data_IF_231329492139
#
_entry.id   IF_231329492139
#
_cell.length_a   1.000
_cell.length_b   1.000
_cell.length_c   1.000
_cell.angle_alpha   90.00
_cell.angle_beta   90.00
_cell.angle_gamma   90.00
#
_symmetry.space_group_name_H-M   'P 1'
#
loop_
_entity.id
_entity.type
_entity.pdbx_description
1 polymer ?
#
# COMPACT_ATOMS: atom_id res chain seq x y z
N UNK A 1 -9.20 -5.27 33.48
CA UNK A 1 -9.34 -3.87 32.64
C UNK A 1 -7.61 -3.97 32.37
N UNK A 2 -7.59 -3.95 30.99
CA UNK A 2 -6.89 -3.81 30.50
C UNK A 2 -6.12 -2.26 30.84
N UNK A 3 -4.75 -1.98 31.41
CA UNK A 3 -4.87 -0.65 31.20
C UNK A 3 -3.82 -0.21 30.20
N UNK A 4 -4.75 0.36 29.54
CA UNK A 4 -3.87 1.12 28.14
C UNK A 4 -3.15 2.16 28.34
N UNK A 5 -1.90 2.53 29.28
CA UNK A 5 -0.81 2.76 29.12
C UNK A 5 -0.56 3.53 27.98
N UNK A 6 -0.58 4.97 27.91
CA UNK A 6 0.10 5.62 26.76
C UNK A 6 1.52 5.26 26.71
N UNK A 7 2.21 5.00 25.39
CA UNK A 7 3.11 4.34 25.10
C UNK A 7 4.52 5.15 25.63
N UNK A 8 4.93 4.77 26.65
CA UNK A 8 6.38 5.64 27.09
C UNK A 8 6.93 6.42 26.09
N UNK A 9 7.17 7.15 25.99
CA UNK A 9 8.01 7.95 25.30
C UNK A 9 9.73 7.38 25.14
N UNK A 10 10.22 6.91 24.38
CA UNK A 10 11.91 6.15 24.05
C UNK A 10 12.68 7.39 23.79
N UNK A 11 13.89 7.72 24.11
CA UNK A 11 14.38 8.58 24.08
C UNK A 11 15.58 7.54 23.51
N UNK A 12 16.71 7.48 22.38
CA UNK A 12 17.16 7.17 22.12
C UNK A 12 18.63 7.70 21.63
N UNK A 13 19.89 7.67 22.28
CA UNK A 13 21.12 8.37 21.96
C UNK A 13 21.95 7.51 21.49
N UNK A 14 22.54 8.11 20.50
CA UNK A 14 23.56 7.15 20.19
C UNK A 14 25.24 7.59 20.77
N UNK A 15 26.11 6.70 20.90
CA UNK A 15 27.19 7.22 21.39
C UNK A 15 28.58 6.89 20.20
N UNK A 16 28.94 7.52 19.99
CA UNK A 16 30.29 7.25 18.40
C UNK A 16 31.29 8.05 19.37
N UNK A 17 32.29 8.05 18.13
CA UNK A 17 33.85 8.77 18.62
C UNK A 17 34.96 7.31 18.73
N UNK A 18 36.42 8.23 18.47
CA UNK A 18 37.11 7.23 17.86
C UNK A 18 37.55 6.54 18.64
N UNK A 19 37.82 5.10 18.22
CA UNK A 19 38.51 3.65 18.69
C UNK A 19 38.06 3.82 20.48
N UNK A 20 37.79 2.67 21.12
CA UNK A 20 37.63 2.38 22.52
C UNK A 20 36.98 0.56 22.11
N UNK A 21 37.76 -0.13 22.80
CA UNK A 21 37.41 -1.44 23.09
C UNK A 21 36.21 -1.57 23.37
N UNK A 22 34.72 -2.53 23.23
CA UNK A 22 34.31 -3.76 23.42
C UNK A 22 33.29 -3.56 22.91
N UNK A 23 33.05 -5.39 22.48
CA UNK A 23 31.98 -5.64 21.60
C UNK A 23 30.44 -5.51 22.09
N UNK A 24 29.50 -5.34 20.85
CA UNK A 24 28.49 -6.13 21.56
C UNK A 24 26.96 -5.06 21.35
N UNK A 25 26.13 -4.49 20.56
CA UNK A 25 24.79 -4.44 20.50
C UNK A 25 23.79 -4.98 21.78
N UNK A 26 24.11 -4.07 23.11
CA UNK A 26 23.68 -4.52 23.85
C UNK A 26 22.85 -4.23 24.56
N UNK A 27 21.63 -4.41 24.84
CA UNK A 27 20.48 -4.30 25.70
C UNK A 27 21.12 -4.30 27.18
N UNK A 28 21.60 -2.83 27.19
CA UNK A 28 22.44 -3.17 28.63
C UNK A 28 21.97 -3.67 29.92
N UNK A 29 22.85 -5.03 30.24
CA UNK A 29 22.90 -5.16 31.60
C UNK A 29 24.30 -5.15 32.03
N UNK A 30 24.54 -4.89 33.19
CA UNK A 30 25.98 -4.24 33.58
C UNK A 30 27.25 -4.76 32.91
N UNK A 31 27.72 -4.10 32.51
CA UNK A 31 29.01 -4.57 32.00
C UNK A 31 30.20 -4.69 33.05
N UNK A 32 30.91 -5.27 33.17
CA UNK A 32 32.66 -5.60 34.09
C UNK A 32 33.52 -4.47 33.67
N UNK A 33 34.49 -5.02 34.71
CA UNK A 33 35.35 -4.03 34.81
C UNK A 33 37.14 -4.37 34.19
N UNK A 34 36.89 -3.38 33.27
CA UNK A 34 38.52 -3.18 32.74
C UNK A 34 39.16 -2.11 31.67
N UNK A 35 40.31 -1.64 32.19
CA UNK A 35 40.82 -0.73 31.51
C UNK A 35 40.07 0.37 30.23
N UNK A 36 40.47 1.61 30.57
CA UNK A 36 39.78 2.39 29.69
C UNK A 36 41.09 2.97 28.83
N UNK A 37 40.67 2.10 27.45
CA UNK A 37 41.22 2.47 26.22
C UNK A 37 40.71 3.35 25.06
N UNK A 38 41.02 4.49 24.40
CA UNK A 38 40.13 4.79 23.73
C UNK A 38 39.38 6.20 23.93
N UNK A 39 38.72 6.88 22.88
CA UNK A 39 38.03 8.22 23.37
C UNK A 39 37.25 8.50 24.10
N UNK A 40 36.66 6.97 25.40
CA UNK A 40 35.76 7.31 26.59
C UNK A 40 34.64 7.01 26.47
N UNK A 41 34.56 6.76 25.24
CA UNK A 41 33.09 5.52 25.21
C UNK A 41 32.67 4.38 26.47
N UNK A 42 33.32 3.68 26.49
CA UNK A 42 32.59 2.89 27.84
C UNK A 42 32.84 3.75 29.18
N UNK A 43 33.88 4.29 29.22
CA UNK A 43 34.04 5.32 30.50
C UNK A 43 32.17 5.90 30.65
N UNK A 44 31.94 6.84 30.02
CA UNK A 44 30.92 7.83 29.64
C UNK A 44 29.46 6.84 30.16
N UNK A 45 29.20 5.34 28.98
CA UNK A 45 28.87 4.82 29.36
C UNK A 45 28.19 4.21 30.70
N UNK A 46 29.18 3.81 31.32
CA UNK A 46 29.53 3.28 32.90
C UNK A 46 29.24 4.67 33.79
N UNK A 47 29.59 5.96 33.60
CA UNK A 47 29.44 6.98 34.04
C UNK A 47 27.50 7.23 34.85
N UNK A 48 27.09 7.43 32.85
CA UNK A 48 25.95 7.47 33.08
C UNK A 48 25.00 6.51 33.93
N UNK A 49 25.21 5.51 33.50
CA UNK A 49 24.16 3.84 33.77
C UNK A 49 24.45 3.90 35.20
N UNK A 50 26.06 4.24 35.76
CA UNK A 50 26.02 4.09 37.82
C UNK A 50 24.70 5.49 38.49
N UNK A 51 23.72 6.58 37.92
CA UNK A 51 23.09 7.44 37.79
C UNK A 51 22.12 6.93 38.25
N UNK A 52 21.67 6.68 39.21
CA UNK A 52 20.42 6.11 40.11
C UNK A 52 18.99 6.54 38.96
N UNK A 53 19.08 7.83 38.31
CA UNK A 53 18.00 7.76 37.44
C UNK A 53 17.97 7.55 36.03
N UNK A 54 18.68 6.53 35.69
CA UNK A 54 18.89 5.64 34.74
C UNK A 54 18.12 4.14 35.38
N UNK A 55 17.24 4.22 35.27
CA UNK A 55 16.44 2.87 35.58
C UNK A 55 16.49 1.94 34.26
N UNK A 56 17.51 1.07 33.99
CA UNK A 56 16.67 0.18 33.65
C UNK A 56 15.86 -0.85 33.71
N UNK A 57 14.44 -0.68 33.68
CA UNK A 57 13.39 -1.69 34.24
C UNK A 57 12.08 -1.90 32.96
N UNK A 58 11.89 -2.62 33.45
CA UNK A 58 10.27 -3.19 34.19
C UNK A 58 9.85 -2.47 34.97
N UNK A 59 8.77 -1.66 34.91
CA UNK A 59 8.30 -1.26 35.86
C UNK A 59 8.53 0.42 36.12
N UNK A 60 7.63 1.50 35.52
CA UNK A 60 7.51 2.87 35.53
C UNK A 60 7.65 3.49 36.96
N UNK A 61 8.45 4.87 36.48
CA UNK A 61 7.70 6.05 37.08
C UNK A 61 8.93 7.33 36.30
N UNK A 62 8.20 8.12 35.96
CA UNK A 62 8.43 9.64 35.09
C UNK A 62 9.13 9.27 33.65
N UNK A 63 8.28 8.75 32.68
CA UNK A 63 7.75 9.63 31.11
C UNK A 63 9.00 9.38 30.26
N UNK A 64 10.02 8.44 30.24
CA UNK A 64 10.87 8.25 29.28
C UNK A 64 11.88 7.56 29.71
N UNK A 65 11.65 6.18 28.73
CA UNK A 65 13.00 5.54 28.71
C UNK A 65 13.91 5.84 27.85
N UNK A 66 15.19 5.95 28.15
CA UNK A 66 16.21 6.27 27.92
C UNK A 66 17.07 5.36 27.49
N UNK A 67 17.73 4.97 25.88
CA UNK A 67 18.45 4.26 25.60
C UNK A 67 19.71 4.34 24.72
N UNK A 68 20.68 4.37 26.09
CA UNK A 68 22.03 4.58 25.28
C UNK A 68 22.55 3.12 24.35
N UNK A 69 22.97 3.69 22.86
CA UNK A 69 23.12 2.58 21.46
C UNK A 69 25.04 2.95 22.16
N UNK A 70 25.62 2.33 22.19
CA UNK A 70 27.09 1.94 22.39
C UNK A 70 27.48 1.94 20.44
N UNK A 71 27.95 1.91 19.68
CA UNK A 71 28.29 1.94 18.91
C UNK A 71 30.04 1.72 18.19
N UNK A 72 30.13 0.67 17.03
CA UNK A 72 31.22 -0.02 17.11
C UNK A 72 32.47 1.26 16.46
N UNK A 73 32.99 1.58 16.97
CA UNK A 73 34.19 2.92 15.89
C UNK A 73 35.12 2.19 15.20
N UNK A 74 34.72 3.27 14.02
CA UNK A 74 36.00 3.25 12.79
C UNK A 74 37.37 2.96 13.22
N UNK A 75 38.45 2.71 12.70
CA UNK A 75 39.63 2.30 12.64
C UNK A 75 40.11 1.37 13.28
N UNK A 76 39.11 0.03 13.62
CA UNK A 76 39.74 -0.85 14.45
C UNK A 76 39.94 -1.74 13.84
N UNK A 77 41.12 -2.22 15.29
CA UNK A 77 42.68 -3.18 14.61
C UNK A 77 41.84 -4.74 14.61
N UNK A 78 40.94 -5.37 14.55
CA UNK A 78 40.33 -6.34 14.66
C UNK A 78 39.24 -6.56 13.41
N UNK A 79 38.79 -5.42 13.12
CA UNK A 79 37.11 -5.33 12.11
C UNK A 79 37.77 -4.46 11.34
N UNK A 80 37.22 -4.49 9.71
CA UNK A 80 37.19 -4.06 8.80
C UNK A 80 36.10 -2.17 9.11
N UNK A 81 36.48 -1.30 8.37
CA UNK A 81 35.60 -0.79 8.36
C UNK A 81 33.72 -0.68 7.58
N UNK A 82 34.43 -1.79 6.40
CA UNK A 82 33.20 -2.10 5.81
C UNK A 82 32.35 -2.94 6.81
N UNK A 83 33.32 -3.99 7.78
CA UNK A 83 31.95 -4.43 8.42
C UNK A 83 31.16 -3.60 9.61
N UNK A 84 32.45 -2.69 10.23
CA UNK A 84 31.50 -1.64 11.02
C UNK A 84 30.55 -0.68 10.40
N UNK A 85 30.52 -0.16 9.09
CA UNK A 85 29.72 0.66 8.28
C UNK A 85 28.37 -0.48 8.32
N UNK A 86 28.36 -2.13 7.92
CA UNK A 86 27.58 -2.77 7.74
C UNK A 86 26.41 -3.08 8.71
N UNK A 87 27.08 -3.26 10.26
CA UNK A 87 26.59 -3.19 11.58
C UNK A 87 25.65 -2.20 11.58
N UNK A 88 26.14 -1.05 11.80
CA UNK A 88 25.41 0.29 11.85
C UNK A 88 24.67 0.53 11.25
N UNK A 89 24.73 0.43 9.55
CA UNK A 89 23.83 0.23 8.69
C UNK A 89 22.57 -0.79 8.76
N UNK A 90 22.85 -1.77 9.49
CA UNK A 90 22.00 -2.92 9.78
C UNK A 90 21.03 -2.50 10.85
N UNK A 91 21.67 -2.25 11.99
CA UNK A 91 20.61 -1.41 13.07
C UNK A 91 19.91 -0.04 12.99
N UNK A 92 20.82 0.50 12.35
CA UNK A 92 20.01 1.91 11.73
C UNK A 92 18.73 2.25 10.74
N UNK A 93 18.90 1.07 9.91
CA UNK A 93 17.89 0.46 8.85
C UNK A 93 16.59 0.07 9.59
N UNK A 94 16.89 -1.20 10.49
CA UNK A 94 15.63 -1.84 11.52
C UNK A 94 15.01 -0.92 12.07
N UNK A 95 16.17 -0.04 12.97
CA UNK A 95 15.43 1.21 14.16
C UNK A 95 14.76 1.92 13.47
N UNK A 96 14.90 2.49 11.82
CA UNK A 96 14.50 3.30 10.74
C UNK A 96 13.09 2.89 10.68
N UNK A 97 12.66 1.67 10.46
CA UNK A 97 11.61 0.73 9.98
C UNK A 97 10.45 0.63 11.09
N UNK A 98 11.21 0.68 12.49
CA UNK A 98 10.25 0.69 13.54
C UNK A 98 9.78 1.84 13.71
N UNK A 99 10.04 2.93 12.88
CA UNK A 99 9.79 4.41 13.38
C UNK A 99 10.06 4.68 15.18
N UNK A 100 11.37 4.07 15.24
CA UNK A 100 12.63 4.66 16.08
C UNK A 100 13.56 5.42 16.04
N UNK A 101 13.81 6.67 15.95
CA UNK A 101 14.91 7.84 15.61
C UNK A 101 15.70 7.96 16.67
N UNK A 102 16.82 8.18 16.16
CA UNK A 102 17.65 8.99 17.20
C UNK A 102 17.21 10.32 17.79
N UNK A 103 17.17 10.48 19.27
CA UNK A 103 17.45 11.65 19.75
C UNK A 103 18.19 12.56 19.89
N UNK A 104 19.27 11.75 19.84
CA UNK A 104 20.23 12.58 19.90
C UNK A 104 21.71 11.59 19.35
N UNK A 105 23.09 12.27 19.18
CA UNK A 105 23.90 11.79 19.04
C UNK A 105 25.40 12.28 19.95
N UNK A 106 26.26 11.63 20.85
CA UNK A 106 27.23 12.22 21.01
C UNK A 106 28.48 11.80 20.59
N UNK A 107 29.05 12.33 19.90
CA UNK A 107 30.71 11.96 19.61
C UNK A 107 31.56 12.59 20.39
N UNK A 108 32.48 11.56 20.74
CA UNK A 108 33.20 11.42 22.00
C UNK A 108 34.55 11.78 21.26
N UNK A 109 35.10 12.65 21.60
CA UNK A 109 36.82 12.76 21.05
C UNK A 109 37.97 12.83 22.54
N UNK A 110 39.25 12.75 22.46
CA UNK A 110 40.09 12.27 23.76
C UNK A 110 41.13 14.38 23.45
N UNK A 111 40.61 15.00 24.44
CA UNK A 111 41.59 16.00 24.47
C UNK A 111 42.98 16.35 24.97
N UNK A 112 42.90 15.06 24.91
CA UNK A 112 44.59 14.56 25.12
C UNK A 112 45.12 14.20 24.43
N UNK A 113 45.04 14.17 23.17
CA UNK A 113 44.96 13.94 21.97
C UNK A 113 46.09 15.38 21.19
N UNK A 114 46.90 15.29 21.10
CA UNK A 114 47.83 15.96 20.36
C UNK A 114 47.31 16.70 19.12
N UNK A 115 47.31 15.69 18.23
CA UNK A 115 47.06 16.13 17.21
C UNK A 115 45.61 15.07 17.10
N UNK A 116 44.81 15.48 15.43
CA UNK A 116 43.68 14.87 14.72
C UNK A 116 44.64 13.83 13.59
N UNK A 117 44.95 13.15 13.99
CA UNK A 117 46.02 11.43 13.21
C UNK A 117 44.62 11.94 11.94
N UNK A 118 45.08 10.99 10.45
CA UNK A 118 44.52 11.48 8.95
C UNK A 118 43.49 9.91 9.38
N UNK A 119 43.34 9.05 10.61
CA UNK A 119 42.94 8.49 11.08
C UNK A 119 40.95 8.72 11.48
N UNK A 120 41.48 9.40 12.58
CA UNK A 120 40.63 10.43 13.46
C UNK A 120 39.58 11.75 12.12
N UNK A 121 40.28 12.13 11.42
CA UNK A 121 39.72 12.99 10.37
C UNK A 121 39.37 11.97 9.04
N UNK A 122 39.04 10.56 9.14
CA UNK A 122 38.76 9.81 7.97
C UNK A 122 36.96 9.39 9.30
N UNK A 123 37.62 8.94 9.86
CA UNK A 123 36.58 8.60 11.09
C UNK A 123 35.21 9.91 11.17
N UNK A 124 35.53 10.79 11.10
CA UNK A 124 34.96 12.02 11.18
C UNK A 124 34.41 12.19 10.20
N UNK A 125 34.78 12.34 8.70
CA UNK A 125 33.90 12.44 7.49
C UNK A 125 33.32 11.15 7.73
N UNK A 126 33.42 9.97 7.35
CA UNK A 126 32.55 8.95 7.48
C UNK A 126 31.51 9.03 8.68
N UNK A 127 31.78 9.83 9.25
CA UNK A 127 30.40 10.10 10.85
C UNK A 127 29.53 11.48 10.08
N UNK A 128 30.64 12.09 9.46
CA UNK A 128 28.85 13.17 8.79
C UNK A 128 28.50 12.31 7.78
N UNK A 129 29.04 11.50 7.28
CA UNK A 129 27.90 11.02 5.92
C UNK A 129 26.97 10.33 6.32
N UNK A 130 27.21 9.48 7.43
CA UNK A 130 26.16 8.64 7.80
C UNK A 130 25.07 9.75 8.94
N UNK A 131 25.15 10.88 9.25
CA UNK A 131 24.31 11.21 9.91
C UNK A 131 23.79 12.27 9.17
N UNK A 132 24.35 13.45 7.59
CA UNK A 132 23.81 13.74 7.48
C UNK A 132 23.28 15.14 7.91
N UNK A 133 22.93 16.26 6.94
CA UNK A 133 22.78 17.49 7.45
C UNK A 133 21.29 17.89 8.42
N UNK A 134 20.12 16.67 8.07
CA UNK A 134 19.54 16.60 8.85
C UNK A 134 19.56 16.57 10.53
N UNK A 135 20.22 15.32 10.64
CA UNK A 135 20.63 15.26 11.84
C UNK A 135 21.78 16.03 12.78
N UNK A 136 22.36 16.71 12.41
CA UNK A 136 23.41 17.69 13.19
C UNK A 136 23.08 18.65 14.37
N UNK A 137 21.91 18.79 14.21
CA UNK A 137 21.12 19.37 14.91
C UNK A 137 21.14 18.58 16.20
N UNK A 138 21.06 17.49 16.45
CA UNK A 138 20.68 16.57 17.26
C UNK A 138 22.52 15.96 17.87
N UNK A 139 23.46 16.49 17.53
CA UNK A 139 24.78 16.16 17.61
C UNK A 139 25.41 16.80 18.88
N UNK A 140 26.05 16.64 19.59
CA UNK A 140 26.90 16.82 20.47
C UNK A 140 28.20 16.27 20.31
N UNK A 141 29.28 17.36 20.08
CA UNK A 141 30.49 17.18 19.73
C UNK A 141 31.31 17.02 21.09
N UNK A 142 31.86 16.21 22.02
CA UNK A 142 32.15 16.36 22.79
C UNK A 142 33.91 15.77 23.96
N UNK A 143 33.92 16.83 24.10
CA UNK A 143 35.92 16.62 24.68
C UNK A 143 35.85 15.51 25.89
N UNK A 144 36.49 14.93 26.03
CA UNK A 144 36.74 13.69 27.26
C UNK A 144 38.45 13.81 27.77
N UNK A 145 38.53 13.32 28.66
CA UNK A 145 39.75 13.41 29.48
C UNK A 145 40.26 14.59 29.78
N UNK A 146 39.54 15.44 30.37
CA UNK A 146 40.12 17.19 30.80
C UNK A 146 40.75 16.68 32.15
N UNK A 147 40.11 15.73 32.83
CA UNK A 147 41.29 15.55 34.50
C UNK A 147 42.56 14.88 33.76
N UNK A 148 43.28 14.42 32.74
CA UNK A 148 44.50 13.72 32.34
C UNK A 148 45.17 15.41 31.37
N UNK A 149 44.75 16.47 31.58
CA UNK A 149 45.16 17.60 31.08
C UNK A 149 46.00 18.14 31.99
N UNK A 150 47.57 18.09 31.78
CA UNK A 150 48.42 18.86 33.00
C UNK A 150 48.47 20.28 32.96
N UNK A 151 48.08 20.93 31.84
CA UNK A 151 47.47 22.48 31.80
C UNK A 151 46.70 22.59 31.01
N UNK A 152 45.85 23.44 31.41
CA UNK A 152 44.43 23.67 31.17
C UNK A 152 44.05 24.38 29.93
N UNK A 153 44.70 25.96 30.02
CA UNK A 153 44.71 26.48 29.02
C UNK A 153 45.60 25.72 27.35
N UNK A 154 46.33 24.98 27.64
CA UNK A 154 46.78 24.08 26.45
C UNK A 154 45.78 22.75 25.86
N UNK A 155 44.66 22.39 27.11
CA UNK A 155 43.56 21.81 26.74
C UNK A 155 42.39 22.70 25.93
N UNK A 156 42.33 23.51 26.54
CA UNK A 156 41.05 24.83 25.28
C UNK A 156 41.93 25.05 24.42
N UNK A 157 43.78 25.41 23.76
CA UNK A 157 43.83 25.50 22.79
C UNK A 157 43.65 24.59 21.70
N UNK A 158 43.57 23.05 22.23
CA UNK A 158 43.30 21.89 21.35
C UNK A 158 42.14 21.97 21.43
N UNK A 159 40.84 22.54 21.94
CA UNK A 159 39.51 22.40 22.06
C UNK A 159 38.83 23.48 20.34
N UNK A 160 39.80 24.20 21.31
CA UNK A 160 39.17 25.66 19.89
C UNK A 160 39.84 24.98 18.27
N UNK A 161 41.28 24.52 18.42
CA UNK A 161 41.94 24.26 17.45
C UNK A 161 40.70 23.29 16.69
N UNK A 162 40.34 22.23 17.22
CA UNK A 162 38.96 21.49 16.95
C UNK A 162 38.07 21.82 16.42
N UNK A 163 37.34 23.16 16.62
CA UNK A 163 35.97 24.03 16.51
C UNK A 163 36.52 24.63 15.04
N UNK A 164 37.59 25.12 15.11
CA UNK A 164 37.67 26.45 14.01
C UNK A 164 37.98 25.71 12.87
N UNK A 165 38.97 24.56 12.72
CA UNK A 165 39.24 23.68 11.45
C UNK A 165 38.08 23.33 10.75
N UNK A 166 38.40 23.31 9.69
CA UNK A 166 36.87 23.07 8.61
C UNK A 166 36.99 21.43 8.67
N UNK A 167 38.22 21.20 8.61
CA UNK A 167 38.08 19.39 8.03
C UNK A 167 38.24 18.53 9.46
N UNK A 168 38.11 19.40 10.63
CA UNK A 168 37.40 19.21 11.96
C UNK A 168 36.09 19.33 12.29
N UNK A 169 35.99 19.73 13.43
CA UNK A 169 34.93 20.03 14.03
C UNK A 169 34.18 21.21 12.94
N UNK A 170 34.83 22.33 12.85
CA UNK A 170 34.28 23.43 12.29
C UNK A 170 32.89 23.43 11.14
N UNK A 171 32.93 22.36 10.26
CA UNK A 171 31.74 22.22 9.32
C UNK A 171 30.69 21.40 9.68
N UNK A 172 30.78 20.79 11.00
CA UNK A 172 29.62 20.12 11.59
C UNK A 172 28.98 20.86 12.64
N UNK A 173 29.94 21.92 13.38
CA UNK A 173 29.28 23.27 14.14
C UNK A 173 28.68 23.96 13.19
N UNK A 174 28.95 24.33 12.08
CA UNK A 174 28.25 25.09 10.97
C UNK A 174 27.23 24.51 10.56
N UNK A 175 26.71 23.77 10.72
CA UNK A 175 25.50 22.37 10.23
C UNK A 175 25.03 22.76 11.43
N UNK A 176 24.69 23.04 12.56
CA UNK A 176 24.48 23.03 13.62
C UNK A 176 24.64 21.79 14.90
N UNK A 177 25.70 20.79 14.93
CA UNK A 177 26.26 20.54 16.05
C UNK A 177 27.05 21.05 17.24
N UNK A 178 26.60 20.65 18.41
CA UNK A 178 26.98 21.71 19.36
C UNK A 178 28.06 21.06 20.29
N UNK A 179 29.13 21.96 20.79
CA UNK A 179 30.69 21.25 21.34
C UNK A 179 29.93 21.26 22.79
N UNK A 180 30.47 20.26 23.46
CA UNK A 180 30.25 19.90 24.82
C UNK A 180 31.35 19.69 25.48
N UNK A 181 31.51 19.80 26.90
CA UNK A 181 32.36 18.65 27.77
C UNK A 181 32.26 17.59 28.53
N UNK A 182 32.54 16.82 28.10
CA UNK A 182 32.77 15.46 29.47
C UNK A 182 33.65 15.24 30.58
N UNK A 183 33.03 15.69 31.75
CA UNK A 183 34.30 16.19 32.95
C UNK A 183 34.87 15.02 33.66
N UNK A 184 33.56 13.70 32.90
CA UNK A 184 33.87 12.61 33.68
C UNK A 184 33.23 12.08 34.57
N UNK A 185 32.00 12.61 34.90
CA UNK A 185 31.36 12.48 36.53
C UNK A 185 30.31 12.00 35.73
N UNK A 186 29.21 10.90 36.59
CA UNK A 186 28.02 10.43 35.97
C UNK A 186 26.66 11.95 35.94
N UNK A 187 27.42 12.72 36.85
CA UNK A 187 26.47 14.10 36.86
C UNK A 187 27.20 14.88 35.32
N UNK A 188 28.27 14.88 34.55
CA UNK A 188 28.47 15.85 33.37
C UNK A 188 27.55 15.00 32.72
N UNK A 189 27.63 13.84 32.76
CA UNK A 189 27.29 12.65 31.61
C UNK A 189 25.49 12.27 31.59
N UNK A 190 25.07 13.04 32.47
CA UNK A 190 23.85 13.20 32.79
C UNK A 190 22.87 14.40 32.48
N UNK A 191 23.94 15.35 32.52
CA UNK A 191 23.53 16.77 31.52
C UNK A 191 24.00 17.11 30.27
N UNK A 192 24.67 15.93 30.30
CA UNK A 192 24.25 16.39 28.08
C UNK A 192 23.34 14.94 27.79
N UNK A 193 23.01 14.00 28.64
CA UNK A 193 21.46 13.71 27.65
C UNK A 193 20.12 14.67 28.28
N UNK A 194 20.19 15.17 29.31
CA UNK A 194 18.93 16.19 29.78
C UNK A 194 18.96 17.14 28.60
N UNK A 195 20.19 17.47 28.21
CA UNK A 195 20.13 18.82 26.83
C UNK A 195 19.37 18.03 25.61
N UNK A 196 19.58 16.45 25.36
CA UNK A 196 19.18 15.94 23.93
C UNK A 196 17.90 15.35 24.21
N UNK A 197 17.28 15.06 25.32
CA UNK A 197 15.77 14.89 25.91
C UNK A 197 14.84 15.29 25.00
N UNK A 198 14.76 16.63 25.22
CA UNK A 198 14.04 17.35 24.56
C UNK A 198 14.37 17.72 22.71
N UNK A 199 14.94 17.36 22.37
CA UNK A 199 14.97 17.37 20.79
C UNK A 199 14.11 16.08 19.98
N UNK A 200 13.91 16.90 18.90
CA UNK A 200 12.70 15.61 18.27
C UNK A 200 13.74 15.12 17.68
N UNK A 201 13.31 13.92 17.40
CA UNK A 201 14.20 13.12 16.98
C UNK A 201 14.36 13.07 15.25
N UNK A 202 15.61 12.96 14.71
CA UNK A 202 16.16 12.83 13.19
C UNK A 202 16.49 11.66 12.49
N UNK A 203 16.03 11.66 11.43
CA UNK A 203 16.66 10.28 10.51
C UNK A 203 17.87 10.73 10.25
N UNK A 204 18.60 9.68 10.02
CA UNK A 204 20.38 10.07 9.64
C UNK A 204 20.22 9.54 8.17
N UNK A 205 21.02 10.43 7.43
CA UNK A 205 20.90 10.54 5.84
C UNK A 205 20.57 8.50 5.69
N UNK A 206 21.99 7.89 6.34
CA UNK A 206 22.10 6.13 5.75
C UNK A 206 20.66 5.53 5.81
N UNK A 207 19.80 6.24 6.73
CA UNK A 207 18.95 5.68 7.01
C UNK A 207 17.84 5.80 5.87
N UNK A 208 17.70 6.50 5.33
CA UNK A 208 16.83 7.81 4.45
C UNK A 208 17.17 6.87 3.44
N UNK A 209 18.61 7.23 2.73
CA UNK A 209 19.08 6.43 1.71
C UNK A 209 19.00 5.19 1.42
N UNK A 210 18.91 4.05 2.56
CA UNK A 210 19.03 2.76 2.27
C UNK A 210 17.60 2.47 2.37
N UNK A 211 16.56 2.92 3.32
CA UNK A 211 15.11 2.24 3.36
C UNK A 211 14.18 2.95 2.76
N UNK A 212 14.19 4.36 2.54
CA UNK A 212 13.14 5.18 1.82
C UNK A 212 14.24 5.53 0.46
N UNK A 213 15.13 5.42 -0.01
CA UNK A 213 15.40 5.70 -1.39
C UNK A 213 16.19 4.57 -2.07
N UNK A 214 15.80 3.20 -1.04
CA UNK A 214 16.31 1.55 -1.47
C UNK A 214 17.63 1.15 -2.39
N UNK A 215 18.54 2.63 -1.89
CA UNK A 215 20.13 2.47 -1.89
C UNK A 215 20.49 1.64 -1.66
N UNK A 216 21.84 0.67 -2.47
CA UNK A 216 22.92 -0.27 -1.46
C UNK A 216 23.57 -0.06 -0.68
N UNK A 217 24.45 -0.48 0.76
CA UNK A 217 25.26 -0.13 1.53
C UNK A 217 26.16 0.54 0.49
N UNK A 218 26.69 0.42 -0.44
CA UNK A 218 27.86 0.93 -1.20
C UNK A 218 27.76 1.79 -2.12
N UNK A 219 26.11 1.90 -2.26
CA UNK A 219 25.60 3.15 -3.07
C UNK A 219 25.17 4.49 -1.70
N UNK A 220 25.20 4.34 -0.76
CA UNK A 220 25.17 4.89 0.14
C UNK A 220 25.90 6.25 0.27
N UNK A 221 26.16 7.37 0.91
CA UNK A 221 26.90 8.57 0.59
C UNK A 221 28.49 8.03 1.87
N UNK A 222 27.88 6.91 3.37
CA UNK A 222 28.86 6.58 3.93
C UNK A 222 29.90 5.16 2.91
N UNK A 223 28.90 4.51 2.48
CA UNK A 223 29.61 3.26 1.63
C UNK A 223 29.93 3.76 0.62
N UNK A 224 30.24 4.93 -0.04
CA UNK A 224 31.14 5.96 -1.35
C UNK A 224 32.30 5.99 -0.63
N UNK A 225 31.97 6.97 0.48
CA UNK A 225 33.20 7.10 1.25
C UNK A 225 34.02 6.74 1.47
N UNK A 226 34.06 5.10 1.69
CA UNK A 226 34.48 3.93 2.39
C UNK A 226 35.34 3.76 0.59
N UNK A 227 34.58 3.28 -0.09
CA UNK A 227 35.09 2.55 -0.99
C UNK A 227 36.10 3.74 -2.03
N UNK A 228 35.89 5.22 -1.84
CA UNK A 228 37.05 6.11 -2.30
C UNK A 228 38.20 6.00 -1.77
N UNK A 229 38.24 5.63 0.06
CA UNK A 229 39.19 5.77 0.97
C UNK A 229 40.02 4.15 0.40
N UNK A 230 39.63 2.89 0.40
CA UNK A 230 40.03 1.98 0.25
C UNK A 230 40.65 1.94 -1.15
N UNK A 231 40.72 2.51 -2.29
CA UNK A 231 41.28 2.99 -3.63
C UNK A 231 42.08 3.63 -3.39
N UNK A 232 42.20 4.79 -2.48
CA UNK A 232 43.41 5.51 -2.11
C UNK A 232 44.09 4.78 -1.57
N UNK A 233 43.92 4.14 -0.32
CA UNK A 233 44.94 3.78 0.33
C UNK A 233 45.60 2.47 -0.26
N UNK A 234 44.70 1.53 -1.25
CA UNK A 234 45.35 1.07 -2.08
C UNK A 234 46.43 1.38 -2.94
N UNK A 235 46.22 2.37 -3.48
CA UNK A 235 46.84 3.09 -4.70
C UNK A 235 48.46 3.95 -3.93
N UNK A 236 48.49 4.10 -2.81
CA UNK A 236 49.10 4.68 -1.69
C UNK A 236 50.24 3.54 -1.07
N UNK A 237 49.72 2.70 -1.03
CA UNK A 237 50.42 1.12 -0.93
C UNK A 237 51.32 0.67 -1.76
N UNK A 238 50.58 0.83 -3.18
CA UNK A 238 51.42 0.47 -4.58
C UNK A 238 52.53 1.26 -5.12
N UNK A 239 52.36 2.92 -4.50
CA UNK A 239 53.72 3.83 -4.67
C UNK A 239 54.91 3.52 -3.86
N UNK A 240 54.25 3.48 -2.27
CA UNK A 240 54.85 3.37 -1.25
C UNK A 240 56.02 2.31 -1.47
N UNK A 241 55.17 0.85 -1.89
CA UNK A 241 56.29 -0.54 -2.41
C UNK A 241 57.31 -0.10 -3.43
N UNK A 242 56.69 0.40 -4.57
CA UNK A 242 57.45 1.02 -5.86
C UNK A 242 58.50 1.62 -4.99
N UNK A 243 58.31 2.37 -4.34
CA UNK A 243 59.31 3.66 -3.75
C UNK A 243 60.67 2.47 -2.86
N UNK A 244 59.93 2.06 -1.79
CA UNK A 244 60.98 0.89 -1.46
C UNK A 244 61.41 0.02 -2.06
N UNK A 245 61.18 -0.41 -3.14
CA UNK A 245 61.95 -1.25 -3.95
C UNK A 245 63.19 -0.77 -4.63
N UNK A 246 62.72 0.44 -5.41
CA UNK A 246 63.73 1.31 -5.99
C UNK A 246 64.87 1.36 -4.68
N UNK A 247 64.79 2.24 -3.45
CA UNK A 247 65.59 1.78 -2.11
C UNK A 247 66.31 0.73 -2.08
N UNK A 248 65.74 -0.02 -2.00
CA UNK A 248 66.22 -1.40 -1.75
C UNK A 248 67.57 -1.71 -2.64
N UNK A 249 66.80 -1.62 -4.14
CA UNK A 249 67.99 -1.56 -5.15
C UNK A 249 69.37 -0.93 -4.78
N UNK A 250 69.20 0.46 -4.30
CA UNK A 250 70.04 1.23 -4.15
C UNK A 250 71.09 0.81 -2.96
N UNK A 251 70.57 0.28 -1.68
CA UNK A 251 70.96 -0.05 -0.80
C UNK A 251 71.47 -1.62 -0.91
N UNK A 252 71.46 -2.50 -1.89
CA UNK A 252 72.35 -3.54 -2.38
C UNK A 252 73.33 -2.77 -3.39
N UNK A 253 73.12 -2.20 -4.14
CA UNK A 253 74.12 -1.36 -4.90
C UNK A 253 75.43 -0.65 -3.98
N UNK A 254 75.14 -0.29 -3.09
CA UNK A 254 75.94 0.52 -1.78
C UNK A 254 76.30 -0.40 -0.73
N UNK A 255 75.93 -1.65 -0.99
CA UNK A 255 76.31 -2.81 -0.04
C UNK A 255 76.25 -2.17 1.24
N UNK A 256 74.82 -2.30 1.64
CA UNK A 256 74.95 -1.32 3.20
C UNK A 256 73.18 -2.55 3.54
N UNK A 257 74.17 -3.24 4.28
CA UNK A 257 73.54 -4.70 4.28
C UNK A 257 71.97 -4.59 5.49
N UNK A 258 72.53 -3.34 6.29
CA UNK A 258 71.51 -2.88 7.50
C UNK A 258 70.38 -2.23 6.74
N UNK A 259 70.71 -1.11 6.03
CA UNK A 259 69.54 -0.53 5.09
C UNK A 259 68.80 -1.50 4.29
N UNK A 260 69.22 -2.64 3.74
CA UNK A 260 68.81 -3.41 3.07
C UNK A 260 67.60 -4.54 4.24
N UNK A 261 68.13 -4.28 5.48
CA UNK A 261 66.99 -5.35 6.30
C UNK A 261 65.87 -4.69 6.61
N UNK A 262 66.47 -3.34 7.36
CA UNK A 262 65.02 -2.27 7.28
C UNK A 262 64.14 -2.14 6.28
N UNK A 263 64.52 -2.02 5.16
CA UNK A 263 63.58 -1.65 3.83
C UNK A 263 63.09 -3.06 3.59
N UNK A 264 63.36 -3.71 4.15
CA UNK A 264 62.74 -5.53 3.88
C UNK A 264 61.53 -5.91 4.74
N UNK A 265 62.09 -4.78 5.70
CA UNK A 265 61.02 -5.28 7.33
C UNK A 265 59.74 -4.61 6.80
N UNK A 266 59.87 -3.24 6.08
CA UNK A 266 58.49 -2.46 6.06
C UNK A 266 58.11 -2.32 4.55
N UNK A 267 58.93 -3.07 3.77
CA UNK A 267 58.18 -3.68 2.35
C UNK A 267 57.07 -4.61 3.05
N UNK A 268 57.62 -5.66 3.88
CA UNK A 268 56.99 -7.05 4.17
C UNK A 268 55.28 -6.18 4.75
N UNK A 269 55.63 -5.18 5.86
CA UNK A 269 54.77 -4.83 6.60
C UNK A 269 53.87 -4.04 5.45
N UNK A 270 54.27 -3.01 4.47
CA UNK A 270 53.24 -2.30 3.77
C UNK A 270 52.59 -3.29 2.62
N UNK A 271 53.17 -4.44 1.82
CA UNK A 271 52.69 -5.40 1.65
C UNK A 271 51.49 -6.31 2.27
N UNK A 272 52.01 -6.55 3.46
CA UNK A 272 50.61 -6.72 4.33
C UNK A 272 49.25 -5.73 4.32
N UNK A 273 49.80 -4.86 4.62
CA UNK A 273 48.83 -3.14 4.43
C UNK A 273 47.96 -3.62 3.01
N UNK A 274 48.91 -3.51 2.31
CA UNK A 274 48.10 -3.59 0.87
C UNK A 274 47.14 -5.22 0.71
N UNK A 275 47.25 -6.46 0.89
CA UNK A 275 46.88 -7.42 1.23
C UNK A 275 45.55 -6.86 1.70
N UNK A 276 45.62 -6.31 2.96
CA UNK A 276 44.33 -6.35 3.23
C UNK A 276 43.63 -5.11 2.93
N UNK A 277 43.44 -4.32 2.42
CA UNK A 277 42.98 -3.08 1.75
C UNK A 277 42.25 -3.93 0.84
N UNK A 278 43.36 -4.09 -0.16
CA UNK A 278 42.90 -5.40 -1.37
C UNK A 278 41.72 -6.59 -1.23
N UNK A 279 41.77 -7.02 0.17
CA UNK A 279 41.10 -7.94 0.40
C UNK A 279 39.25 -7.55 0.73
N UNK A 280 40.13 -6.71 1.49
CA UNK A 280 38.51 -5.42 1.88
C UNK A 280 37.61 -4.72 0.61
N UNK A 281 38.41 -3.98 0.05
CA UNK A 281 37.96 -4.43 -1.55
C UNK A 281 36.94 -5.47 -2.20
N UNK A 282 37.91 -6.37 -2.31
CA UNK A 282 37.09 -7.00 -3.08
C UNK A 282 36.05 -7.95 -2.27
N UNK A 283 35.75 -7.77 -0.48
CA UNK A 283 34.78 -8.29 0.05
C UNK A 283 33.70 -7.14 -0.22
N UNK A 284 33.68 -5.95 -0.23
CA UNK A 284 33.20 -4.87 -0.44
C UNK A 284 31.63 -5.22 -1.93
N UNK A 285 33.24 -5.79 -3.07
CA UNK A 285 32.29 -5.44 -4.18
C UNK A 285 31.46 -7.38 -3.94
N UNK A 286 31.97 -8.30 -3.29
CA UNK A 286 31.54 -9.34 -3.18
C UNK A 286 30.07 -8.78 -2.57
N UNK A 287 29.86 -8.11 -1.33
CA UNK A 287 28.73 -7.67 -0.84
C UNK A 287 27.74 -6.83 -1.64
N UNK A 288 28.36 -6.30 -2.19
CA UNK A 288 27.33 -5.44 -3.35
C UNK A 288 26.59 -6.24 -4.30
N UNK A 289 27.63 -6.80 -5.11
CA UNK A 289 27.01 -8.09 -6.04
C UNK A 289 26.01 -9.02 -5.64
N UNK A 290 26.35 -9.18 -4.50
CA UNK A 290 24.86 -10.30 -3.56
C UNK A 290 23.80 -9.15 -3.26
N UNK A 291 24.19 -8.05 -2.68
CA UNK A 291 22.96 -7.25 -2.44
C UNK A 291 22.04 -7.00 -3.62
N UNK A 292 22.60 -6.24 -5.01
CA UNK A 292 22.05 -6.54 -5.97
C UNK A 292 21.47 -7.89 -6.55
N UNK A 293 22.20 -9.11 -6.79
CA UNK A 293 21.58 -9.97 -6.60
C UNK A 293 20.36 -9.97 -5.89
N UNK A 294 19.98 -10.37 -5.02
CA UNK A 294 18.94 -10.11 -4.03
C UNK A 294 18.02 -9.14 -4.37
N UNK A 295 18.11 -8.30 -4.81
CA UNK A 295 16.91 -6.94 -4.96
C UNK A 295 16.77 -7.17 -6.16
N UNK A 296 17.24 -8.02 -7.44
CA UNK A 296 17.15 -8.46 -8.92
C UNK A 296 15.74 -9.36 -8.73
N UNK A 297 16.08 -10.29 -7.67
CA UNK A 297 15.18 -11.98 -7.39
C UNK A 297 14.05 -11.48 -6.65
N UNK A 298 13.85 -10.17 -5.77
CA UNK A 298 13.08 -10.06 -5.14
C UNK A 298 12.03 -8.97 -5.98
N UNK A 299 12.57 -7.85 -6.95
CA UNK A 299 12.33 -7.51 -7.97
C UNK A 299 10.98 -8.23 -9.28
N UNK A 300 11.83 -9.34 -9.67
CA UNK A 300 11.32 -10.35 -10.35
C UNK A 300 10.17 -11.19 -10.09
N UNK A 301 10.65 -11.55 -8.58
CA UNK A 301 8.89 -12.13 -7.45
C UNK A 301 8.18 -11.37 -7.61
N UNK A 302 8.32 -9.51 -7.32
CA UNK A 302 7.00 -9.09 -7.45
C UNK A 302 6.57 -8.67 -8.22
N UNK A 303 7.34 -8.41 -9.42
CA UNK A 303 6.20 -8.46 -11.17
C UNK A 303 6.02 -9.43 -11.61
N UNK A 304 6.45 -11.09 -10.81
CA UNK A 304 5.60 -12.18 -11.61
C UNK A 304 4.44 -12.27 -10.66
N UNK A 305 4.40 -11.58 -9.46
CA UNK A 305 3.37 -11.60 -8.66
C UNK A 305 1.86 -10.50 -8.99
N UNK A 306 2.46 -9.38 -9.67
CA UNK A 306 1.80 -8.59 -9.83
C UNK A 306 1.46 -8.78 -11.14
N UNK A 307 1.96 -9.41 -11.85
CA UNK A 307 1.05 -10.01 -13.17
C UNK A 307 0.19 -11.47 -13.19
N UNK A 308 0.58 -12.35 -12.05
CA UNK A 308 -0.36 -12.99 -11.35
C UNK A 308 -1.94 -12.42 -10.81
N UNK A 309 -1.78 -11.48 -10.19
CA UNK A 309 -2.85 -10.75 -9.24
C UNK A 309 -3.92 -9.73 -10.92
N UNK A 310 -2.62 -9.31 -11.35
CA UNK A 310 -3.80 -8.73 -12.97
C UNK A 310 -4.74 -9.35 -13.66
N UNK A 311 -3.61 -11.27 -13.95
CA UNK A 311 -4.58 -12.30 -14.36
C UNK A 311 -5.77 -12.92 -14.16
N UNK A 312 -5.68 -12.90 -12.76
CA UNK A 312 -6.84 -13.42 -11.67
C UNK A 312 -7.79 -12.25 -11.54
N UNK A 313 -7.25 -11.00 -11.39
CA UNK A 313 -8.43 -9.82 -11.45
C UNK A 313 -9.34 -9.69 -13.18
N UNK A 314 -8.06 -10.20 -14.60
CA UNK A 314 -9.16 -10.24 -15.72
C UNK A 314 -10.06 -11.27 -15.72
N UNK A 315 -9.21 -12.59 -15.55
CA UNK A 315 -10.84 -13.47 -15.31
C UNK A 315 -11.62 -13.80 -14.74
N UNK A 316 -11.79 -13.04 -12.93
CA UNK A 316 -13.28 -12.63 -12.38
C UNK A 316 -13.56 -11.56 -13.09
N UNK A 317 -13.35 -10.32 -13.73
CA UNK A 317 -14.00 -9.62 -14.22
C UNK A 317 -14.88 -10.30 -15.86
N UNK A 318 -14.24 -11.26 -16.63
CA UNK A 318 -14.65 -12.09 -17.38
C UNK A 318 -15.63 -12.91 -16.94
N UNK A 319 -14.90 -13.54 -15.74
CA UNK A 319 -16.60 -14.15 -15.08
C UNK A 319 -17.84 -13.73 -15.22
N UNK A 320 -17.40 -12.43 -14.39
CA UNK A 320 -18.59 -11.78 -14.15
C UNK A 320 -19.63 -11.66 -15.20
N UNK A 321 -18.70 -10.51 -16.73
CA UNK A 321 -19.19 -10.47 -17.18
C UNK A 321 -20.55 -11.81 -18.10
N UNK A 322 -19.44 -12.57 -18.39
CA UNK A 322 -20.19 -13.77 -18.87
C UNK A 322 -21.57 -14.26 -17.91
N UNK A 323 -21.44 -14.25 -16.80
CA UNK A 323 -22.37 -14.57 -15.75
C UNK A 323 -23.45 -13.22 -16.05
N UNK A 324 -23.05 -12.03 -16.20
CA UNK A 324 -24.05 -10.93 -16.19
C UNK A 324 -25.16 -10.93 -17.73
N UNK A 325 -23.83 -11.85 -18.94
CA UNK A 325 -24.94 -11.95 -20.13
C UNK A 325 -25.30 -13.16 -20.25
N UNK A 326 -25.18 -14.14 -19.24
CA UNK A 326 -26.33 -15.17 -18.79
C UNK A 326 -27.68 -14.96 -18.35
N UNK A 327 -27.21 -13.92 -17.64
CA UNK A 327 -28.83 -13.73 -16.96
C UNK A 327 -29.42 -12.82 -17.60
N UNK A 328 -28.74 -11.55 -18.51
CA UNK A 328 -29.81 -11.10 -19.56
C UNK A 328 -29.99 -11.76 -20.69
N UNK A 329 -29.43 -12.91 -20.92
CA UNK A 329 -30.28 -14.01 -21.89
C UNK A 329 -31.12 -14.75 -21.28
N UNK A 330 -31.29 -15.03 -20.04
CA UNK A 330 -32.37 -15.76 -19.03
C UNK A 330 -33.61 -15.17 -18.71
N UNK A 331 -32.79 -13.70 -18.70
CA UNK A 331 -34.53 -13.06 -18.58
C UNK A 331 -35.28 -12.28 -20.12
N UNK A 332 -34.56 -11.89 -20.90
CA UNK A 332 -35.39 -12.04 -22.15
C UNK A 332 -35.49 -13.27 -22.74
N UNK A 333 -35.16 -14.44 -22.54
CA UNK A 333 -36.33 -15.70 -22.61
C UNK A 333 -37.32 -15.25 -21.92
N UNK A 334 -37.25 -15.85 -20.65
CA UNK A 334 -38.22 -15.48 -20.01
C UNK A 334 -39.83 -14.39 -20.42
N UNK A 335 -39.29 -13.17 -20.97
CA UNK A 335 -40.04 -11.92 -21.59
C UNK A 335 -40.29 -12.64 -22.33
N UNK A 336 -40.18 -13.20 -23.28
CA UNK A 336 -40.32 -13.69 -24.45
C UNK A 336 -41.77 -14.87 -24.49
N UNK A 337 -40.97 -15.58 -23.76
CA UNK A 337 -42.17 -16.50 -23.12
C UNK A 337 -43.44 -15.98 -22.74
N UNK A 338 -43.65 -14.76 -21.61
CA UNK A 338 -44.45 -14.14 -21.05
C UNK A 338 -45.20 -13.90 -22.31
N UNK A 339 -44.72 -12.80 -23.00
CA UNK A 339 -45.30 -12.65 -24.10
C UNK A 339 -46.08 -12.88 -25.08
N UNK A 340 -45.47 -14.39 -25.56
CA UNK A 340 -46.24 -15.74 -26.31
C UNK A 340 -47.45 -16.19 -25.39
N UNK A 341 -47.53 -16.14 -24.12
CA UNK A 341 -48.35 -16.47 -23.22
C UNK A 341 -49.71 -16.19 -23.64
N UNK A 342 -49.41 -14.55 -23.21
CA UNK A 342 -50.31 -13.36 -23.16
C UNK A 342 -51.16 -12.91 -24.64
N UNK A 343 -49.69 -13.04 -25.98
CA UNK A 343 -50.32 -13.32 -27.15
C UNK A 343 -51.57 -14.29 -27.25
N UNK A 344 -51.37 -15.55 -26.98
CA UNK A 344 -52.14 -17.03 -27.05
C UNK A 344 -53.05 -16.77 -26.15
N UNK A 345 -53.49 -16.43 -25.25
CA UNK A 345 -54.14 -15.94 -23.91
C UNK A 345 -55.24 -14.46 -24.96
N UNK A 346 -54.97 -13.57 -25.08
CA UNK A 346 -55.58 -12.96 -26.19
C UNK A 346 -56.00 -13.48 -27.33
N UNK A 347 -55.70 -14.28 -28.26
CA UNK A 347 -56.05 -15.14 -29.28
C UNK A 347 -57.30 -15.91 -28.90
N UNK A 348 -56.90 -16.87 -27.53
CA UNK A 348 -58.14 -17.81 -26.92
C UNK A 348 -58.97 -16.84 -26.53
N UNK A 349 -59.08 -15.74 -26.14
CA UNK A 349 -60.04 -14.74 -25.70
C UNK A 349 -60.95 -14.13 -26.77
N UNK A 350 -60.64 -13.72 -27.81
CA UNK A 350 -60.96 -13.42 -28.89
C UNK A 350 -61.86 -14.52 -29.61
N UNK A 351 -61.27 -16.20 -29.89
CA UNK A 351 -61.51 -16.71 -30.25
C UNK A 351 -63.00 -17.13 -29.77
N UNK A 352 -63.08 -17.54 -28.36
CA UNK A 352 -63.93 -17.55 -27.20
C UNK A 352 -64.96 -16.73 -27.71
N UNK A 353 -65.00 -15.15 -28.06
CA UNK A 353 -65.88 -13.88 -28.17
C UNK A 353 -66.47 -14.09 -29.18
N UNK A 354 -65.45 -14.44 -30.13
CA UNK A 354 -66.35 -14.96 -32.07
C UNK A 354 -67.49 -15.86 -31.76
N UNK A 355 -67.03 -17.11 -30.93
CA UNK A 355 -68.15 -18.43 -30.72
C UNK A 355 -68.86 -18.18 -29.92
N UNK A 356 -69.37 -17.15 -29.03
CA UNK A 356 -70.19 -16.60 -28.29
C UNK A 356 -71.00 -15.55 -29.21
N UNK A 357 -70.68 -14.75 -30.06
CA UNK A 357 -71.15 -13.58 -31.65
C UNK A 357 -72.09 -15.33 -32.44
N UNK A 358 -71.31 -15.78 -32.72
CA UNK A 358 -71.65 -16.96 -33.39
C UNK A 358 -73.35 -17.79 -32.98
N UNK A 359 -73.28 -18.37 -31.56
CA UNK A 359 -74.19 -18.44 -30.96
C UNK A 359 -75.46 -18.08 -30.40
N UNK A 360 -74.86 -16.48 -30.05
CA UNK A 360 -76.23 -15.33 -29.84
C UNK A 360 -76.95 -15.32 -31.18
N UNK A 361 -76.27 -15.45 -32.54
CA UNK A 361 -76.49 -14.63 -34.12
C UNK A 361 -77.48 -16.20 -33.88
N UNK A 362 -77.04 -17.52 -33.96
CA UNK A 362 -77.42 -18.47 -34.50
C UNK A 362 -78.71 -18.83 -33.51
N UNK A 363 -79.19 -18.11 -32.04
CA UNK A 363 -79.92 -18.30 -31.55
C UNK A 363 -80.99 -17.33 -31.94
N UNK A 364 -80.60 -15.82 -32.55
CA UNK A 364 -81.40 -15.02 -32.83
C UNK A 364 -82.11 -15.72 -34.03
N UNK A 365 -81.55 -16.22 -34.87
CA UNK A 365 -82.11 -16.81 -36.29
C UNK A 365 -83.16 -17.51 -36.27
N UNK A 366 -82.75 -18.54 -35.08
CA UNK A 366 -83.33 -19.87 -34.59
C UNK A 366 -85.05 -18.83 -33.88
N UNK A 367 -85.12 -18.11 -33.21
CA UNK A 367 -85.98 -16.95 -32.64
C UNK A 367 -87.08 -16.28 -34.15
N UNK A 368 -86.09 -15.96 -34.76
CA UNK A 368 -86.21 -15.42 -35.97
C UNK A 368 -87.52 -16.24 -36.88
N UNK A 369 -86.82 -17.38 -37.21
CA UNK A 369 -87.24 -18.45 -37.92
C UNK A 369 -88.83 -19.23 -36.80
N UNK A 370 -89.13 -19.24 -35.94
CA UNK A 370 -89.92 -19.62 -35.21
C UNK A 370 -91.15 -18.78 -34.91
N UNK A 371 -90.52 -17.68 -34.49
CA UNK A 371 -91.52 -16.32 -35.28
C UNK A 371 -91.95 -16.35 -36.39
N UNK A 372 -91.45 -16.66 -37.17
CA UNK A 372 -92.16 -16.53 -38.89
C UNK A 372 -92.74 -17.54 -38.55
N UNK A 373 -92.74 -18.83 -38.51
CA UNK A 373 -93.24 -20.47 -38.29
C UNK A 373 -94.52 -19.85 -37.52
N UNK A 374 -94.39 -18.94 -36.62
CA UNK A 374 -95.77 -18.84 -36.04
C UNK A 374 -96.74 -17.78 -36.54
N UNK A 375 -95.99 -16.64 -37.33
CA UNK A 375 -97.18 -15.89 -38.48
C UNK A 375 -97.71 -16.62 -39.54
N UNK A 376 -97.18 -17.30 -39.77
CA UNK A 376 -97.46 -17.86 -40.87
C UNK A 376 -98.28 -18.90 -40.99
N UNK A 377 -98.30 -19.43 -39.26
CA UNK A 377 -99.69 -20.38 -39.00
C UNK A 377 -100.27 -19.50 -38.47
N UNK A 378 -100.87 -18.78 -37.71
CA UNK A 378 -101.79 -17.48 -37.12
C UNK A 378 -101.95 -16.91 -39.13
N UNK A 379 -101.67 -16.83 -40.20
CA UNK A 379 -101.87 -16.60 -41.29
C UNK A 379 -102.85 -17.40 -41.64
N UNK A 380 -102.30 -18.82 -42.13
CA UNK A 380 -103.06 -20.03 -42.39
C UNK A 380 -104.32 -20.51 -41.76
N UNK A 381 -104.06 -20.47 -39.83
CA UNK A 381 -105.47 -20.12 -39.48
C UNK A 381 -106.76 -19.40 -40.08
N UNK A 382 -106.46 -18.04 -40.14
CA UNK A 382 -106.86 -17.13 -40.47
C UNK A 382 -107.52 -17.20 -41.95
N UNK A 383 -106.45 -17.71 -42.51
CA UNK A 383 -107.47 -18.03 -44.03
C UNK A 383 -107.96 -19.52 -44.08
N UNK A 384 -108.12 -20.52 -43.53
CA UNK A 384 -109.27 -21.55 -43.51
C UNK A 384 -110.10 -20.89 -42.48
N UNK A 385 -110.47 -19.97 -41.75
CA UNK A 385 -111.53 -19.27 -40.67
C UNK A 385 -112.29 -18.60 -41.75
N UNK A 386 -111.99 -18.46 -42.44
CA UNK A 386 -112.19 -17.01 -43.99
C UNK A 386 -112.62 -17.85 -44.63
N UNK A 387 -111.83 -19.07 -45.25
CA UNK A 387 -112.69 -20.10 -46.37
C UNK A 387 -114.34 -21.09 -45.39
N UNK A 388 -113.84 -21.00 -44.25
CA UNK A 388 -114.98 -21.93 -43.61
C UNK A 388 -116.37 -20.71 -43.34
N UNK A 389 -116.24 -19.46 -42.96
CA UNK A 389 -117.09 -18.68 -43.29
C UNK A 389 -117.35 -18.15 -44.47
N UNK A 390 -116.70 -17.73 -45.56
CA UNK A 390 -117.32 -17.95 -47.51
C UNK A 390 -118.30 -19.30 -47.55
N UNK A 391 -117.33 -20.26 -46.95
CA UNK A 391 -118.55 -22.20 -47.10
C UNK A 391 -119.64 -22.30 -46.36
N UNK A 392 -119.84 -21.38 -45.12
CA UNK A 392 -121.00 -20.73 -44.88
C UNK A 392 -122.00 -20.01 -44.88
N UNK A 393 -121.78 -18.69 -45.72
CA UNK A 393 -121.90 -17.57 -46.74
C UNK A 393 -122.89 -18.66 -47.78
N UNK A 394 -121.67 -19.79 -49.04
CA UNK A 394 -122.24 -20.06 -50.04
C UNK A 394 -123.57 -20.76 -49.56
N UNK A 395 -123.18 -21.73 -48.81
CA UNK A 395 -123.90 -22.57 -48.20
C UNK A 395 -125.64 -21.76 -47.75
N UNK A 396 -125.50 -20.71 -47.35
CA UNK A 396 -127.02 -19.75 -47.15
C UNK A 396 -127.37 -18.96 -48.31
N UNK A 397 -126.72 -19.26 -49.42
CA UNK A 397 -127.03 -18.48 -50.72
C UNK A 397 -127.81 -19.35 -51.62
N UNK A 398 -127.19 -20.66 -51.39
CA UNK A 398 -127.92 -22.20 -51.76
C UNK A 398 -129.24 -22.46 -51.15
N UNK A 399 -128.89 -22.22 -50.00
CA UNK A 399 -130.42 -22.64 -49.08
C UNK A 399 -131.59 -21.62 -49.63
N UNK A 400 -131.43 -20.35 -49.71
CA UNK A 400 -131.99 -19.27 -50.22
C UNK A 400 -132.60 -19.23 -52.05
N UNK A 401 -131.70 -19.58 -52.61
CA UNK A 401 -131.93 -20.16 -53.82
C UNK A 401 -132.80 -21.52 -53.75
N UNK A 402 -132.64 -22.32 -53.36
CA UNK A 402 -133.77 -23.40 -53.17
C UNK A 402 -134.98 -23.00 -52.87
N UNK A 403 -134.95 -22.31 -52.22
CA UNK A 403 -136.67 -21.24 -51.46
C UNK A 403 -137.49 -21.10 -52.25
N UNK A 404 -136.45 -20.30 -53.17
CA UNK A 404 -137.15 -19.15 -54.62
C UNK A 404 -137.65 -20.27 -55.32
N UNK A 405 -137.36 -21.59 -55.92
CA UNK A 405 -137.74 -22.62 -57.14
C UNK A 405 -139.27 -23.04 -56.43
N UNK A 406 -139.57 -23.04 -55.49
CA UNK A 406 -140.55 -23.78 -54.88
C UNK A 406 -141.98 -22.71 -54.98
N UNK A 407 -141.76 -21.83 -55.52
CA UNK A 407 -143.28 -20.40 -54.94
C UNK A 407 -143.82 -20.02 -56.44
N UNK A 408 -143.12 -20.83 -57.54
CA UNK A 408 -144.03 -20.38 -59.09
C UNK A 408 -144.52 -21.53 -59.19
N UNK A 409 -145.28 -22.54 -59.08
CA UNK A 409 -146.54 -22.83 -60.08
C UNK A 409 -147.70 -22.23 -59.45
N UNK A 410 -148.67 -21.61 -60.09
CA UNK A 410 -149.99 -21.31 -59.85
C UNK A 410 -151.08 -20.20 -59.74
N UNK A 411 -152.11 -19.72 -60.59
CA UNK A 411 -152.78 -18.91 -60.88
C UNK A 411 -152.44 -17.22 -61.50
N UNK A 412 -152.67 -16.53 -62.10
CA UNK A 412 -153.89 -16.61 -63.23
C UNK A 412 -154.75 -15.40 -62.90
N UNK A 413 -155.01 -14.55 -64.06
CA UNK A 413 -156.22 -13.36 -64.79
C UNK A 413 -155.82 -12.36 -63.74
N UNK A 414 -155.10 -11.27 -65.49
CA UNK A 414 -156.27 -10.36 -66.00
C UNK A 414 -157.20 -9.35 -65.05
N UNK A 415 -156.45 -8.03 -65.34
CA UNK A 415 -157.21 -6.62 -65.81
C UNK A 415 -156.44 -5.53 -65.97
N UNK A 416 -157.35 -4.61 -67.20
CA UNK A 416 -156.49 -3.70 -67.58
C UNK A 416 -156.56 -1.84 -66.51
N UNK A 417 -156.68 -1.17 -67.69
CA UNK A 417 -155.43 -0.06 -67.46
C UNK A 417 -155.50 1.36 -67.04
N UNK A 418 -154.94 2.26 -67.30
CA UNK A 418 -154.67 4.15 -66.98
C UNK A 418 -153.29 4.46 -66.41
N UNK A 419 -152.60 5.02 -67.49
CA UNK A 419 -152.72 6.37 -67.74
C UNK A 419 -152.26 7.25 -67.49
N UNK A 420 -151.72 7.91 -67.77
CA UNK A 420 -150.37 9.39 -67.66
C UNK A 420 -148.78 9.38 -67.52
N UNK A 421 -148.12 9.56 -67.74
CA UNK A 421 -147.57 10.89 -69.18
C UNK A 421 -147.42 12.25 -67.87
N UNK A 422 -146.05 12.56 -67.41
CA UNK A 422 -145.22 13.42 -68.20
C UNK A 422 -144.11 13.60 -67.56
N UNK A 423 -143.08 13.69 -67.77
CA UNK A 423 -142.32 14.54 -68.07
C UNK A 423 -142.10 15.55 -66.73
N UNK A 424 -140.83 15.30 -66.26
CA UNK A 424 -139.26 16.44 -66.79
C UNK A 424 -138.41 15.45 -66.31
#
# INVERSE_FOLDING_TARGET
MKTNAAPSKEILIAVMGATGRIKTLLKIHRASTKKVAGAGKSYFIREVSGCAEVKVSDGLRSWATITLVDTPGFNDTTRTDTDILTEISGWTSKTFKENRLLSGIIYLHSITNVRMDGSAVKNLMMFQKLCGRGALKNVFLTTTQWSRVTDQAKGEVRERALCEERNFWGLLIERGATLQRFHGTGESGMGLIDQLMPNKPAALDIQEQLVTEKRTLVGTDAGRCINEELIAQEEKYKEEIKGLESEREEAIKEKDAEMKELIAEELAKTRERLEKATAEMKHLVEMHTEEMRKRDAERQRDEKRRKEEQREAQAKLEKAEAEKKLQAESHAAEMRDRERREEKRRNDDQEREERRRQEDQAREDKRRREDQERREKEERERREDQERREKEERERREDRERADSLASRRIGLQFGPIGFHLQF
#
